data_IF_249802984951
#
_entry.id   IF_249802984951
#
_cell.length_a   1.000
_cell.length_b   1.000
_cell.length_c   1.000
_cell.angle_alpha   90.00
_cell.angle_beta   90.00
_cell.angle_gamma   90.00
#
_symmetry.space_group_name_H-M   'P 1'
#
loop_
_entity.id
_entity.type
_entity.pdbx_description
1 polymer ?
#
# COMPACT_ATOMS: atom_id res chain seq x y z
N UNK A 1 8.97 6.59 -6.55
CA UNK A 1 8.16 7.59 -5.21
C UNK A 1 6.84 6.84 -5.85
N UNK A 2 6.51 5.73 -5.20
CA UNK A 2 5.83 4.53 -5.18
C UNK A 2 4.33 5.20 -5.32
N UNK A 3 3.66 6.25 -5.04
CA UNK A 3 2.44 7.40 -5.23
C UNK A 3 2.72 7.90 -6.47
N UNK A 4 3.61 8.25 -7.61
CA UNK A 4 3.66 8.81 -9.11
C UNK A 4 3.12 7.52 -10.00
N UNK A 5 3.89 6.36 -9.88
CA UNK A 5 3.52 5.00 -10.45
C UNK A 5 2.23 3.80 -10.01
N UNK A 6 1.69 4.54 -8.77
CA UNK A 6 0.46 3.53 -8.54
C UNK A 6 -0.68 4.08 -9.34
N UNK A 7 -1.64 2.70 -9.67
CA UNK A 7 -2.75 3.35 -10.32
C UNK A 7 -4.09 3.30 -9.41
N UNK A 8 -4.38 4.36 -9.64
CA UNK A 8 -5.66 4.76 -8.51
C UNK A 8 -6.73 4.30 -8.79
N UNK A 9 -7.65 3.88 -7.71
CA UNK A 9 -9.02 3.52 -7.88
C UNK A 9 -9.97 4.66 -8.33
N UNK A 10 -11.15 4.39 -8.69
CA UNK A 10 -12.04 5.61 -9.38
C UNK A 10 -12.22 6.85 -8.34
N UNK A 11 -12.22 5.89 -6.80
CA UNK A 11 -12.62 6.96 -5.42
C UNK A 11 -11.14 7.43 -5.27
N UNK A 12 -10.31 7.55 -5.88
CA UNK A 12 -8.85 8.03 -5.31
C UNK A 12 -7.80 7.56 -4.60
N UNK A 13 -8.55 5.90 -3.84
CA UNK A 13 -7.79 5.47 -3.12
C UNK A 13 -6.57 4.94 -3.95
N UNK A 14 -5.88 3.66 -3.71
CA UNK A 14 -4.83 3.13 -4.39
C UNK A 14 -4.41 1.63 -3.41
N UNK A 15 -5.20 0.36 -4.01
CA UNK A 15 -4.99 -1.12 -3.64
C UNK A 15 -3.51 -1.18 -4.18
N UNK A 16 -3.38 -2.33 -2.98
CA UNK A 16 -2.10 -2.72 -3.02
C UNK A 16 -2.02 -4.33 -2.65
N UNK A 17 -2.04 -4.94 -3.80
CA UNK A 17 -1.72 -6.33 -3.37
C UNK A 17 -0.16 -7.19 -3.08
N UNK A 18 -0.46 -7.93 -1.69
CA UNK A 18 1.04 -8.87 -1.82
C UNK A 18 0.86 -9.99 -1.75
N UNK A 19 1.78 -10.43 -3.05
CA UNK A 19 1.46 -11.74 -3.54
C UNK A 19 0.27 -12.38 -4.39
N UNK A 20 0.41 -13.44 -4.93
CA UNK A 20 -0.37 -13.73 -6.03
C UNK A 20 -0.62 -13.27 -7.24
N UNK A 21 0.54 -12.29 -7.68
CA UNK A 21 0.57 -11.34 -8.70
C UNK A 21 0.69 -11.54 -10.31
N UNK A 22 0.08 -11.75 -10.85
CA UNK A 22 -0.50 -11.53 -12.53
C UNK A 22 -0.27 -10.25 -13.00
N UNK A 23 0.14 -10.70 -14.04
CA UNK A 23 -0.47 -9.60 -14.91
C UNK A 23 -1.47 -7.79 -15.09
N UNK A 24 -2.48 -8.75 -14.24
CA UNK A 24 -3.70 -8.00 -14.51
C UNK A 24 -4.55 -7.45 -12.84
N UNK A 25 -3.34 -7.65 -12.22
CA UNK A 25 -3.71 -6.96 -10.86
C UNK A 25 -2.89 -5.61 -10.63
N UNK A 26 -3.31 -4.68 -10.25
CA UNK A 26 -2.35 -3.90 -10.90
C UNK A 26 -1.88 -3.50 -9.25
N UNK A 27 -0.78 -2.61 -9.04
CA UNK A 27 0.02 -2.27 -7.84
C UNK A 27 0.14 -3.17 -7.16
N UNK A 28 1.00 -4.86 -7.55
CA UNK A 28 0.48 -5.65 -7.01
C UNK A 28 2.29 -5.94 -6.89
N UNK A 29 2.63 -6.59 -5.55
CA UNK A 29 4.12 -6.37 -4.76
C UNK A 29 4.26 -7.74 -4.92
N UNK A 30 5.63 -8.44 -5.33
CA UNK A 30 5.68 -10.02 -5.11
C UNK A 30 6.44 -9.96 -4.03
N UNK A 31 5.90 -11.18 -2.98
CA UNK A 31 6.30 -11.38 -1.74
C UNK A 31 7.08 -12.82 -1.60
N UNK A 32 7.84 -12.94 -0.32
CA UNK A 32 8.24 -14.44 -0.32
C UNK A 32 8.14 -14.57 1.44
N UNK A 33 8.10 -16.37 1.86
CA UNK A 33 7.77 -16.46 2.93
C UNK A 33 8.73 -15.40 3.89
N UNK A 34 8.16 -15.20 4.96
CA UNK A 34 8.74 -14.44 6.25
C UNK A 34 8.92 -12.63 5.69
N UNK A 35 8.08 -12.54 4.65
CA UNK A 35 8.16 -10.82 4.72
C UNK A 35 7.98 -10.01 5.45
N UNK A 36 8.08 -8.64 6.13
CA UNK A 36 7.36 -7.72 6.08
C UNK A 36 7.29 -6.41 4.89
N UNK A 37 6.37 -5.62 5.54
CA UNK A 37 6.36 -4.31 4.76
C UNK A 37 6.89 -3.06 5.67
N UNK A 38 7.30 -2.19 4.84
CA UNK A 38 7.67 -0.65 4.80
C UNK A 38 6.81 0.32 4.56
N UNK A 39 6.59 1.26 5.25
CA UNK A 39 5.72 2.65 4.55
C UNK A 39 6.40 3.90 4.84
N UNK A 40 7.31 4.51 3.47
CA UNK A 40 7.58 5.29 3.78
C UNK A 40 6.76 6.76 3.37
N UNK A 41 6.57 7.30 4.03
CA UNK A 41 6.00 8.80 3.87
C UNK A 41 6.62 10.07 4.18
N UNK A 42 6.92 10.74 2.56
CA UNK A 42 7.83 11.96 2.71
C UNK A 42 7.06 13.23 3.13
N UNK A 43 7.29 13.88 3.76
CA UNK A 43 6.50 15.28 4.06
C UNK A 43 5.00 14.92 4.69
N UNK A 44 4.85 13.84 5.63
CA UNK A 44 3.87 13.52 6.18
C UNK A 44 3.07 14.50 7.02
N UNK A 45 1.65 14.71 6.84
CA UNK A 45 0.72 15.38 7.96
C UNK A 45 0.99 15.52 9.77
N UNK A 46 0.32 16.40 10.35
CA UNK A 46 0.48 16.26 11.77
C UNK A 46 -0.32 15.12 11.92
N UNK A 47 -1.42 15.06 11.70
CA UNK A 47 -2.67 13.68 11.96
C UNK A 47 -1.81 12.27 11.75
N UNK A 48 -1.05 12.03 11.06
CA UNK A 48 0.41 10.92 10.98
C UNK A 48 0.89 11.26 12.09
N UNK A 49 1.88 12.02 12.69
CA UNK A 49 2.82 12.33 13.66
C UNK A 49 2.05 12.01 15.22
N UNK A 50 0.76 12.74 15.48
CA UNK A 50 -0.12 12.68 16.55
C UNK A 50 -0.62 11.72 16.56
N UNK A 51 -0.82 10.46 15.33
CA UNK A 51 -1.66 9.31 15.83
C UNK A 51 -3.08 9.12 15.35
N UNK A 52 -3.41 10.39 14.82
CA UNK A 52 -5.31 10.37 14.71
C UNK A 52 -5.02 10.26 13.07
N UNK A 53 -4.26 9.78 12.55
CA UNK A 53 -4.06 8.68 11.24
C UNK A 53 -2.85 7.86 11.60
N UNK A 54 -4.01 6.56 11.08
CA UNK A 54 -3.12 4.98 11.15
C UNK A 54 -2.98 4.70 10.06
N UNK A 55 -1.80 4.16 9.37
CA UNK A 55 -1.86 3.03 8.14
C UNK A 55 -3.08 1.96 8.26
N UNK A 56 -3.11 1.48 7.11
CA UNK A 56 -4.52 0.59 7.15
C UNK A 56 -3.28 -0.52 7.24
N UNK A 57 -3.87 -1.72 8.39
CA UNK A 57 -3.72 -2.91 8.01
C UNK A 57 -3.75 -3.88 6.70
N UNK A 58 -2.77 -4.41 6.21
CA UNK A 58 -2.80 -5.20 4.84
C UNK A 58 -3.95 -6.60 5.68
N UNK A 59 -4.58 -6.98 4.82
CA UNK A 59 -5.94 -8.23 4.86
C UNK A 59 -5.63 -9.43 4.03
N UNK A 60 -5.80 -10.41 4.64
CA UNK A 60 -5.35 -11.55 3.95
C UNK A 60 -6.64 -11.28 2.50
N UNK A 61 -6.08 -12.03 1.35
CA UNK A 61 -6.83 -12.41 0.39
C UNK A 61 -8.18 -13.52 0.18
N UNK A 62 -9.27 -12.80 0.40
CA UNK A 62 -10.18 -14.66 0.15
C UNK A 62 -10.30 -15.20 -0.76
#
# INVERSE_FOLDING_TARGET
>A
MNNLIATKNENGTISVQFGGCDDKIPNCLPITPGWNDMVRLYRSKPTVLNGLWKFPEARPVL
#
